data_IF_620482694343
#
_entry.id   IF_620482694343
#
_cell.length_a   1.000
_cell.length_b   1.000
_cell.length_c   1.000
_cell.angle_alpha   90.00
_cell.angle_beta   90.00
_cell.angle_gamma   90.00
#
_symmetry.space_group_name_H-M   'P 1'
#
loop_
_entity.id
_entity.type
_entity.pdbx_description
1 polymer ?
#
# COMPACT_ATOMS: atom_id res chain seq x y z
N UNK A 1 18.79 24.89 38.97
CA UNK A 1 18.52 23.00 39.28
C UNK A 1 17.72 22.54 38.52
N UNK A 2 17.91 21.94 37.31
CA UNK A 2 16.80 20.90 36.04
C UNK A 2 16.90 19.78 36.59
N UNK A 3 15.71 19.48 36.00
CA UNK A 3 15.80 18.15 35.75
C UNK A 3 15.84 17.14 34.14
N UNK A 4 16.26 16.29 34.37
CA UNK A 4 16.85 15.86 33.16
C UNK A 4 16.58 15.17 32.17
N UNK A 5 16.93 14.91 31.37
CA UNK A 5 16.77 14.60 29.64
C UNK A 5 15.59 13.37 29.53
N UNK A 6 14.38 13.98 28.98
CA UNK A 6 13.22 13.28 28.51
C UNK A 6 14.29 11.83 27.37
N UNK A 7 14.21 10.48 27.85
CA UNK A 7 14.56 9.36 26.90
C UNK A 7 14.32 9.69 25.82
N UNK A 8 15.37 8.84 24.97
CA UNK A 8 15.50 8.77 23.61
C UNK A 8 14.55 8.21 23.05
N UNK A 9 13.25 7.05 23.71
CA UNK A 9 12.52 6.01 23.67
C UNK A 9 11.41 5.92 23.00
N UNK A 10 11.18 7.77 22.48
CA UNK A 10 10.30 7.74 21.83
C UNK A 10 10.26 7.97 20.16
N UNK A 11 10.95 6.61 20.00
CA UNK A 11 11.20 6.14 18.85
C UNK A 11 10.01 6.38 17.55
N UNK A 12 10.31 7.69 17.23
CA UNK A 12 9.07 8.00 17.03
C UNK A 12 8.41 7.36 15.23
N UNK A 13 7.55 6.13 15.50
CA UNK A 13 7.44 5.40 13.96
C UNK A 13 6.38 5.90 13.31
N UNK A 14 7.12 6.72 12.29
CA UNK A 14 6.34 6.92 11.36
C UNK A 14 5.64 5.54 10.60
N UNK A 15 4.46 5.81 10.34
CA UNK A 15 4.01 4.96 9.36
C UNK A 15 3.29 5.54 7.93
N UNK A 16 3.82 4.88 6.95
CA UNK A 16 3.24 5.61 5.32
C UNK A 16 2.37 4.61 4.69
N UNK A 17 1.34 5.53 4.50
CA UNK A 17 0.66 4.32 3.74
C UNK A 17 -0.35 5.22 2.76
N UNK A 18 -0.57 4.33 1.51
CA UNK A 18 -1.18 4.83 -0.04
C UNK A 18 -2.43 4.90 0.00
N UNK A 19 -2.94 6.04 0.08
CA UNK A 19 -4.84 6.39 0.04
C UNK A 19 -4.99 7.54 -0.80
N UNK A 20 -6.47 7.14 -1.21
CA UNK A 20 -7.28 7.96 -2.29
C UNK A 20 -7.86 8.69 -0.97
N UNK A 21 -8.49 10.01 -1.33
CA UNK A 21 -9.42 11.01 -0.76
C UNK A 21 -9.40 12.36 -1.20
N UNK A 22 -10.44 12.64 -0.91
CA UNK A 22 -11.73 13.44 -1.74
C UNK A 22 -11.09 14.89 -1.77
N UNK A 23 -10.21 15.48 -3.02
CA UNK A 23 -9.53 16.72 -3.41
C UNK A 23 -9.85 18.25 -2.26
N UNK A 24 -11.62 18.39 -2.75
CA UNK A 24 -11.96 19.62 -2.27
C UNK A 24 -13.31 18.99 -1.00
N UNK A 25 -12.47 18.81 0.46
CA UNK A 25 -12.82 18.24 1.85
C UNK A 25 -11.68 19.05 2.61
N UNK A 26 -12.09 20.03 3.52
CA UNK A 26 -11.38 20.51 4.14
C UNK A 26 -10.41 19.34 5.18
N UNK A 27 -11.19 18.20 5.78
CA UNK A 27 -10.31 17.62 6.53
C UNK A 27 -10.83 16.28 5.33
N UNK A 28 -9.50 15.63 5.17
CA UNK A 28 -9.24 14.72 4.55
C UNK A 28 -10.11 13.13 5.00
N UNK A 29 -10.87 12.97 3.92
CA UNK A 29 -11.41 11.82 4.03
C UNK A 29 -11.44 10.70 3.28
N UNK A 30 -10.41 9.59 3.54
CA UNK A 30 -10.14 8.57 3.01
C UNK A 30 -11.02 7.46 2.58
N UNK A 31 -10.82 7.22 1.46
CA UNK A 31 -11.98 6.14 0.92
C UNK A 31 -11.15 4.98 0.45
N UNK A 32 -10.20 4.78 0.62
CA UNK A 32 -9.23 3.98 0.12
C UNK A 32 -7.86 4.12 0.67
N UNK A 33 -7.62 3.08 1.19
CA UNK A 33 -5.85 2.72 2.00
C UNK A 33 -5.24 1.40 1.70
N UNK A 34 -4.31 1.98 1.25
CA UNK A 34 -3.64 0.75 0.52
C UNK A 34 -2.54 0.08 1.56
N UNK A 35 -2.09 -1.05 1.34
CA UNK A 35 -0.60 -1.10 2.48
C UNK A 35 -1.36 -1.51 3.63
N UNK A 36 -2.19 -1.65 4.21
CA UNK A 36 -2.95 -1.44 5.11
C UNK A 36 -2.02 -1.92 6.48
N UNK A 37 -1.76 -3.30 6.25
CA UNK A 37 -1.48 -4.42 6.96
C UNK A 37 0.16 -4.79 6.82
N UNK A 38 0.86 -3.88 6.13
CA UNK A 38 2.74 -4.15 5.58
C UNK A 38 3.06 -2.06 5.24
N UNK A 39 2.94 -1.36 6.22
CA UNK A 39 3.00 0.15 6.57
C UNK A 39 4.44 0.30 6.11
N UNK A 40 5.25 1.23 5.05
CA UNK A 40 6.27 1.80 5.20
C UNK A 40 6.65 2.45 6.62
N UNK A 41 7.67 1.70 7.45
CA UNK A 41 7.97 2.25 9.09
C UNK A 41 9.07 2.96 8.79
N UNK A 42 8.83 4.27 8.00
CA UNK A 42 9.98 5.10 7.87
C UNK A 42 9.38 6.43 6.91
N UNK A 43 10.34 7.62 6.47
CA UNK A 43 9.93 8.73 5.79
C UNK A 43 10.06 8.52 4.32
N UNK A 44 10.58 7.54 3.81
CA UNK A 44 10.55 6.98 2.58
C UNK A 44 9.52 6.42 1.92
N UNK A 45 10.11 6.04 0.91
CA UNK A 45 9.10 5.19 -0.35
C UNK A 45 8.53 5.97 -1.33
N UNK A 46 8.11 5.26 -2.24
CA UNK A 46 7.92 5.74 -3.91
C UNK A 46 7.00 5.03 -4.75
N UNK A 47 5.83 5.44 -4.96
CA UNK A 47 4.79 5.13 -5.59
C UNK A 47 5.32 5.46 -7.07
N UNK A 48 5.53 4.30 -7.86
CA UNK A 48 5.33 4.68 -9.62
C UNK A 48 4.64 3.45 -10.25
N UNK A 49 4.29 4.38 -11.23
CA UNK A 49 3.44 4.14 -12.41
C UNK A 49 4.64 3.35 -13.72
N UNK A 50 4.31 1.76 -13.67
CA UNK A 50 5.57 1.16 -14.50
C UNK A 50 4.78 1.34 -16.16
N UNK A 51 5.69 1.14 -17.26
CA UNK A 51 5.26 1.38 -18.45
C UNK A 51 4.05 0.56 -19.15
N UNK A 52 3.56 -0.84 -18.37
CA UNK A 52 2.42 -1.63 -18.17
C UNK A 52 1.17 -1.14 -18.12
N UNK A 53 1.13 0.26 -17.24
CA UNK A 53 0.08 0.52 -16.30
C UNK A 53 -0.09 0.17 -14.68
N UNK A 54 1.06 -0.62 -14.38
CA UNK A 54 1.15 -1.40 -13.08
C UNK A 54 1.62 -0.17 -12.15
N UNK A 55 0.57 0.10 -11.10
CA UNK A 55 1.24 0.97 -9.60
C UNK A 55 2.04 0.14 -8.80
N UNK A 56 2.93 0.15 -8.42
CA UNK A 56 4.00 -0.03 -7.56
C UNK A 56 4.35 0.98 -6.45
N UNK A 57 4.26 0.07 -4.89
CA UNK A 57 5.20 1.11 -3.92
C UNK A 57 6.40 0.10 -3.52
N UNK A 58 7.23 1.18 -3.48
CA UNK A 58 8.69 0.62 -2.95
C UNK A 58 8.89 1.34 -1.71
N UNK A 59 9.69 0.29 -0.83
CA UNK A 59 10.27 0.93 0.16
C UNK A 59 11.64 1.67 -0.15
N UNK A 60 12.66 1.82 1.07
CA UNK A 60 13.91 2.92 1.07
C UNK A 60 14.91 1.76 -0.19
N UNK A 61 14.81 0.50 0.25
CA UNK A 61 15.74 -0.43 0.09
C UNK A 61 15.27 -1.01 -1.62
N UNK A 62 14.26 -0.63 -2.46
CA UNK A 62 13.54 -0.24 -3.20
C UNK A 62 13.10 -2.07 -3.56
N UNK A 63 12.22 -2.84 -2.04
CA UNK A 63 11.86 -3.76 -1.91
C UNK A 63 9.94 -3.13 -2.61
N UNK A 64 9.31 -4.42 -3.21
CA UNK A 64 7.83 -4.39 -3.39
C UNK A 64 7.41 -4.35 -1.70
N UNK A 65 6.62 -2.81 -1.53
CA UNK A 65 5.20 -3.01 -0.42
C UNK A 65 3.69 -3.74 -0.98
N UNK A 66 3.29 -2.87 -1.83
CA UNK A 66 2.65 -3.34 -2.32
C UNK A 66 1.89 -3.22 -4.34
N UNK A 67 1.97 -3.85 -4.65
CA UNK A 67 1.66 -3.47 -6.27
C UNK A 67 0.30 -4.01 -6.50
N UNK A 68 -0.45 -3.35 -7.96
CA UNK A 68 -1.58 -3.42 -8.50
C UNK A 68 -1.26 -3.60 -10.10
N UNK A 69 -1.90 -4.07 -10.97
CA UNK A 69 -1.79 -4.44 -12.21
C UNK A 69 -2.95 -4.37 -12.91
N UNK A 70 -2.67 -4.25 -14.05
CA UNK A 70 -3.88 -4.79 -15.32
C UNK A 70 -3.98 -6.04 -15.21
N UNK A 71 -4.61 -7.22 -15.09
CA UNK A 71 -4.74 -8.56 -15.70
C UNK A 71 -4.80 -8.16 -17.32
N UNK A 72 -4.07 -9.07 -18.31
CA UNK A 72 -4.56 -9.39 -19.61
C UNK A 72 -5.47 -10.01 -19.48
N UNK A 73 -6.56 -9.57 -20.12
CA UNK A 73 -7.86 -10.36 -20.38
C UNK A 73 -7.62 -11.44 -21.04
N UNK A 74 -7.33 -12.33 -20.51
CA UNK A 74 -7.69 -14.19 -20.83
C UNK A 74 -7.93 -14.75 -19.62
N UNK A 75 -9.15 -14.33 -18.54
CA UNK A 75 -9.21 -14.86 -17.40
C UNK A 75 -10.70 -15.40 -17.49
N UNK A 76 -10.55 -16.75 -17.41
CA UNK A 76 -11.86 -18.00 -17.87
C UNK A 76 -12.36 -18.11 -16.24
N UNK A 77 -13.34 -17.28 -16.04
CA UNK A 77 -13.28 -17.08 -14.35
C UNK A 77 -14.48 -18.30 -14.08
N UNK A 78 -14.17 -19.56 -13.55
CA UNK A 78 -14.36 -20.72 -12.95
C UNK A 78 -14.76 -20.15 -11.46
N UNK A 79 -15.92 -19.83 -11.33
CA UNK A 79 -16.86 -20.11 -10.26
C UNK A 79 -17.08 -20.73 -9.28
N UNK A 80 -16.35 -21.04 -8.12
CA UNK A 80 -16.55 -22.23 -7.08
C UNK A 80 -17.36 -21.56 -6.24
N UNK A 81 -19.01 -22.56 -6.03
CA UNK A 81 -19.75 -22.16 -5.33
C UNK A 81 -19.45 -21.65 -3.48
N UNK A 82 -18.28 -21.66 -3.16
CA UNK A 82 -18.22 -21.22 -1.96
C UNK A 82 -17.04 -19.76 -1.80
N UNK A 83 -17.31 -19.23 -2.60
CA UNK A 83 -16.85 -17.57 -2.48
C UNK A 83 -15.59 -17.26 -2.74
N UNK A 84 -14.70 -17.94 -3.18
CA UNK A 84 -13.22 -17.78 -3.29
C UNK A 84 -13.07 -18.58 -4.77
N UNK A 85 -12.75 -16.88 -5.64
CA UNK A 85 -12.24 -16.98 -6.87
C UNK A 85 -10.67 -16.74 -6.64
N UNK A 86 -10.86 -18.59 -7.29
CA UNK A 86 -9.04 -18.85 -7.51
C UNK A 86 -9.12 -18.94 -9.27
N UNK A 87 -7.98 -17.57 -9.61
CA UNK A 87 -8.29 -17.96 -10.96
C UNK A 87 -7.10 -19.10 -11.57
N UNK A 88 -7.56 -20.39 -12.10
CA UNK A 88 -6.68 -20.90 -13.08
C UNK A 88 -7.02 -21.00 -14.68
N UNK A 89 -5.86 -20.96 -14.95
CA UNK A 89 -5.77 -20.58 -16.17
C UNK A 89 -5.22 -22.24 -16.78
N UNK A 90 -5.82 -22.31 -17.88
CA UNK A 90 -5.06 -23.71 -18.69
C UNK A 90 -5.25 -23.52 -20.11
N UNK A 91 -4.01 -23.48 -20.64
CA UNK A 91 -3.81 -23.26 -22.07
C UNK A 91 -4.72 -24.05 -23.05
#
# INVERSE_FOLDING_TARGET
MGLSNLDSSISQTILRYVGIWYANISMPTYIWIDNRDNPIKDSSGVLKIGNSGNLTLFDRDGKIVWSVGRSSANSTATQSNNGTYLGHTQS
#
